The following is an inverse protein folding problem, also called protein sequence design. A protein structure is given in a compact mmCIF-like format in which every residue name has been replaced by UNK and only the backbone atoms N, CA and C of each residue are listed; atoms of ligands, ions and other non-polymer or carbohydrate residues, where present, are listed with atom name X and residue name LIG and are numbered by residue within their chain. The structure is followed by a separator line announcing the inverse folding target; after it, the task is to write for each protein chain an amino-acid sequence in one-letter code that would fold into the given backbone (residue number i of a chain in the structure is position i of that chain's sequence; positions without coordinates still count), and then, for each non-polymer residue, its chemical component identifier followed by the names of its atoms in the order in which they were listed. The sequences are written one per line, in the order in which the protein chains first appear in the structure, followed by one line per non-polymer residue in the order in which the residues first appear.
data_IF_697610669956
#
_entry.id   IF_697610669956
#
_cell.length_a   1.000
_cell.length_b   1.000
_cell.length_c   1.000
_cell.angle_alpha   90.00
_cell.angle_beta   90.00
_cell.angle_gamma   90.00
#
_symmetry.space_group_name_H-M   'P 1'
#
loop_
_entity.id
_entity.type
_entity.pdbx_description
1 polymer ?
#
# COMPACT_ATOMS: atom_id res chain seq x y z
N UNK A 1 -51.23 -40.51 16.73
CA UNK A 1 -52.69 -39.60 15.73
C UNK A 1 -51.77 -38.59 14.91
N UNK A 2 -51.43 -38.68 13.55
CA UNK A 2 -50.58 -37.83 12.66
C UNK A 2 -50.36 -36.19 13.13
N UNK A 3 -48.28 -36.45 13.42
CA UNK A 3 -47.86 -34.83 13.80
C UNK A 3 -47.70 -34.59 11.86
N UNK A 4 -48.21 -33.43 11.71
CA UNK A 4 -48.11 -32.54 10.96
C UNK A 4 -46.72 -32.44 9.77
N UNK A 5 -46.05 -32.87 9.03
CA UNK A 5 -45.13 -32.55 8.39
C UNK A 5 -44.94 -31.38 7.88
N UNK A 6 -44.16 -30.13 8.27
CA UNK A 6 -43.70 -29.05 8.09
C UNK A 6 -42.65 -28.85 7.38
N UNK A 7 -42.75 -28.72 6.29
CA UNK A 7 -41.08 -29.04 5.16
C UNK A 7 -40.83 -27.45 4.86
N UNK A 8 -40.22 -26.83 5.85
CA UNK A 8 -39.46 -25.60 5.49
C UNK A 8 -38.03 -25.86 4.58
N UNK A 9 -37.85 -25.69 3.24
CA UNK A 9 -36.60 -25.21 2.77
C UNK A 9 -35.57 -24.29 3.46
N UNK A 10 -34.51 -25.57 4.06
CA UNK A 10 -33.06 -25.02 3.66
C UNK A 10 -32.84 -24.42 2.61
N UNK A 11 -32.37 -23.56 2.31
CA UNK A 11 -31.69 -22.46 1.03
C UNK A 11 -30.07 -22.49 1.70
N UNK A 12 -29.78 -23.59 0.59
CA UNK A 12 -28.40 -24.07 0.48
C UNK A 12 -27.75 -22.88 -0.56
N UNK A 13 -26.85 -22.07 -0.47
CA UNK A 13 -26.59 -21.30 -1.16
C UNK A 13 -26.22 -19.94 -1.05
N UNK A 14 -25.49 -18.55 -0.32
CA UNK A 14 -24.39 -17.67 -0.86
C UNK A 14 -22.93 -18.78 -0.91
N UNK A 15 -22.30 -18.96 -2.36
CA UNK A 15 -21.09 -19.32 -2.10
C UNK A 15 -20.25 -18.13 -1.81
N UNK A 16 -19.45 -18.66 -0.69
CA UNK A 16 -18.39 -17.55 -0.62
C UNK A 16 -17.27 -17.34 -1.71
N UNK A 17 -17.32 -16.45 -2.60
CA UNK A 17 -16.30 -16.02 -3.57
C UNK A 17 -15.17 -15.87 -2.34
N UNK A 18 -14.27 -16.85 -2.61
CA UNK A 18 -13.08 -16.53 -1.72
C UNK A 18 -12.28 -16.05 -3.16
N UNK A 19 -11.61 -16.01 -3.35
CA UNK A 19 -11.10 -15.19 -4.47
C UNK A 19 -9.76 -16.28 -4.41
N UNK A 20 -9.89 -16.73 -5.79
CA UNK A 20 -8.57 -17.71 -6.05
C UNK A 20 -7.26 -16.71 -5.51
N UNK A 21 -6.99 -15.58 -5.27
CA UNK A 21 -6.23 -14.68 -4.56
C UNK A 21 -6.50 -13.41 -3.92
N UNK A 22 -6.90 -13.59 -2.83
CA UNK A 22 -7.14 -12.60 -1.52
C UNK A 22 -6.27 -11.72 -1.96
N UNK A 23 -6.83 -10.09 -1.92
CA UNK A 23 -5.82 -8.69 -1.80
C UNK A 23 -4.87 -8.94 -0.14
N UNK A 24 -5.88 -9.23 0.20
CA UNK A 24 -5.07 -8.67 2.10
C UNK A 24 -5.27 -9.96 3.24
N UNK A 25 -4.07 -9.91 3.87
CA UNK A 25 -4.21 -10.68 4.75
C UNK A 25 -3.76 -10.28 6.26
N UNK A 26 -3.79 -10.98 7.29
CA UNK A 26 -3.56 -10.36 8.50
C UNK A 26 -2.77 -11.17 8.97
N UNK A 27 -0.98 -10.71 9.37
CA UNK A 27 0.13 -11.18 10.01
C UNK A 27 0.10 -10.61 11.44
N UNK A 28 0.83 -11.96 12.38
CA UNK A 28 0.75 -11.47 13.45
C UNK A 28 2.19 -10.60 13.79
N UNK A 29 2.33 -10.63 15.02
CA UNK A 29 3.53 -9.41 15.27
C UNK A 29 4.90 -9.99 15.35
N UNK A 30 4.47 -11.52 15.51
CA UNK A 30 5.74 -12.40 15.87
C UNK A 30 6.40 -12.48 14.20
N UNK A 31 5.45 -12.38 13.38
CA UNK A 31 5.86 -12.82 11.52
C UNK A 31 6.54 -11.22 11.59
N UNK A 32 7.74 -11.16 10.48
CA UNK A 32 8.65 -10.08 10.48
C UNK A 32 8.08 -9.24 9.53
N UNK A 33 8.89 -8.22 9.37
CA UNK A 33 8.58 -7.51 8.49
C UNK A 33 8.63 -8.00 6.91
N UNK A 34 7.51 -6.94 6.03
CA UNK A 34 7.40 -7.60 4.80
C UNK A 34 7.30 -6.46 3.87
N UNK A 35 7.53 -6.28 2.40
CA UNK A 35 6.86 -5.85 1.32
C UNK A 35 5.16 -6.22 1.49
N UNK A 36 4.65 -4.86 0.79
CA UNK A 36 3.01 -5.02 1.21
C UNK A 36 2.74 -4.75 2.81
N UNK A 37 3.26 -4.38 3.89
CA UNK A 37 2.95 -4.53 5.67
C UNK A 37 2.62 -3.10 5.22
N UNK A 38 1.31 -2.83 6.08
CA UNK A 38 0.61 -1.46 6.31
C UNK A 38 1.09 -1.12 7.57
N UNK A 39 1.67 0.40 7.72
CA UNK A 39 1.84 1.17 8.99
C UNK A 39 0.67 2.17 8.59
N UNK A 40 -0.31 1.95 10.08
CA UNK A 40 -0.83 3.29 10.19
C UNK A 40 -0.09 4.24 11.09
N UNK A 41 -0.40 5.90 10.85
CA UNK A 41 0.54 6.50 11.60
C UNK A 41 1.54 6.34 11.50
N UNK A 42 2.27 6.14 10.56
CA UNK A 42 3.96 6.05 10.70
C UNK A 42 4.54 7.32 10.95
N UNK A 43 4.84 8.23 11.83
CA UNK A 43 5.66 9.33 11.96
C UNK A 43 6.74 9.26 11.14
N UNK A 44 6.82 10.73 10.20
CA UNK A 44 7.80 11.04 9.25
C UNK A 44 8.22 12.60 9.40
N UNK A 45 9.81 12.77 9.30
CA UNK A 45 10.02 13.62 10.05
C UNK A 45 10.22 14.36 8.21
N UNK A 46 9.96 15.47 7.77
CA UNK A 46 9.51 16.02 6.49
C UNK A 46 10.64 17.22 6.40
N UNK A 47 11.67 17.40 5.59
CA UNK A 47 13.38 18.12 5.93
C UNK A 47 12.50 19.17 5.14
N UNK A 48 12.54 20.54 5.77
CA UNK A 48 12.36 22.33 5.19
C UNK A 48 13.59 22.38 5.47
N UNK A 49 13.74 24.00 4.06
CA UNK A 49 15.36 24.44 3.95
C UNK A 49 14.30 25.84 4.22
N UNK A 50 14.80 26.31 5.04
CA UNK A 50 14.78 27.89 5.44
C UNK A 50 15.46 28.21 4.54
N UNK A 51 16.03 28.74 3.33
CA UNK A 51 16.62 29.70 2.67
C UNK A 51 17.19 30.76 2.93
N UNK A 52 16.29 31.56 3.74
CA UNK A 52 16.75 33.19 4.66
C UNK A 52 17.93 32.88 5.44
N UNK A 53 17.47 31.61 6.61
CA UNK A 53 18.61 30.90 7.44
C UNK A 53 19.90 30.10 7.19
N UNK A 54 19.26 29.74 5.95
CA UNK A 54 20.27 28.46 5.52
C UNK A 54 20.69 27.28 6.71
N UNK A 55 19.49 27.09 7.05
CA UNK A 55 18.83 25.88 7.87
C UNK A 55 18.72 25.07 7.40
N UNK A 56 18.34 23.59 7.77
CA UNK A 56 17.42 22.72 7.54
C UNK A 56 16.92 22.11 9.01
N UNK A 57 15.72 22.68 8.81
CA UNK A 57 14.56 21.79 10.07
C UNK A 57 13.73 20.70 9.83
N UNK A 58 13.31 19.94 10.59
CA UNK A 58 12.69 19.17 9.91
C UNK A 58 10.82 19.27 10.89
N UNK A 59 9.70 19.43 9.99
CA UNK A 59 8.27 19.02 10.37
C UNK A 59 8.05 17.15 11.22
N UNK A 60 7.55 17.23 11.88
CA UNK A 60 6.84 16.07 12.20
C UNK A 60 5.67 15.77 11.52
N UNK A 61 5.43 14.80 11.03
CA UNK A 61 3.82 14.34 10.59
C UNK A 61 3.68 12.64 10.39
N UNK A 62 2.06 12.35 10.46
CA UNK A 62 1.76 11.09 10.96
C UNK A 62 1.19 10.98 9.31
N UNK A 63 1.36 9.71 8.76
CA UNK A 63 0.67 8.87 7.59
C UNK A 63 0.70 7.74 7.70
N UNK A 64 -0.72 7.15 6.83
CA UNK A 64 -0.48 5.68 6.64
C UNK A 64 0.00 5.61 5.75
N UNK A 65 0.99 4.23 5.93
CA UNK A 65 1.91 3.97 4.75
C UNK A 65 1.94 2.81 4.49
N UNK A 66 2.63 2.06 3.30
CA UNK A 66 2.62 0.52 2.44
C UNK A 66 4.06 0.37 2.54
N UNK A 67 4.39 -0.71 2.79
CA UNK A 67 6.37 -0.47 2.90
C UNK A 67 6.26 -1.04 1.29
N UNK A 68 7.19 -0.31 0.25
CA UNK A 68 7.76 -0.76 -0.69
C UNK A 68 8.84 -1.33 -0.73
N UNK A 69 10.25 -1.38 0.28
CA UNK A 69 11.45 -2.44 0.36
C UNK A 69 10.86 -3.50 0.10
N UNK A 70 11.82 -4.45 -0.76
CA UNK A 70 11.29 -5.75 -1.18
C UNK A 70 12.00 -6.75 0.61
N UNK A 71 11.27 -7.42 0.78
CA UNK A 71 11.46 -8.35 1.44
C UNK A 71 12.70 -9.41 2.16
N UNK A 72 13.42 -9.76 1.07
CA UNK A 72 15.09 -10.10 0.99
C UNK A 72 15.47 -8.84 1.77
N UNK A 73 15.48 -7.87 1.51
CA UNK A 73 16.43 -6.63 1.71
C UNK A 73 16.58 -6.56 3.49
N UNK A 74 15.18 -6.60 3.29
CA UNK A 74 14.44 -6.10 5.08
C UNK A 74 15.00 -7.59 6.02
N UNK A 75 14.95 -8.39 5.32
CA UNK A 75 15.23 -10.20 6.34
C UNK A 75 17.07 -10.06 6.55
N UNK A 76 17.74 -9.60 5.51
CA UNK A 76 19.05 -9.96 5.66
C UNK A 76 19.94 -8.30 6.29
N UNK A 77 19.01 -7.62 6.88
CA UNK A 77 19.81 -6.47 7.83
C UNK A 77 20.45 -5.66 6.73
N UNK A 78 20.50 -5.12 5.72
CA UNK A 78 21.36 -4.38 4.95
C UNK A 78 21.03 -3.51 4.65
N UNK A 79 19.62 -2.79 5.02
CA UNK A 79 18.92 -1.82 5.16
C UNK A 79 19.13 -1.38 6.77
N UNK A 80 19.46 -0.38 6.58
CA UNK A 80 19.14 1.10 7.67
C UNK A 80 17.69 1.53 7.75
N UNK A 81 16.95 1.85 6.71
CA UNK A 81 16.09 2.73 6.24
C UNK A 81 15.20 1.56 5.34
N UNK A 82 13.97 1.54 5.63
CA UNK A 82 12.86 1.05 4.56
C UNK A 82 12.08 2.13 3.98
N UNK A 83 11.81 1.97 2.38
CA UNK A 83 11.24 2.87 1.85
C UNK A 83 9.50 2.72 2.15
N UNK A 84 8.61 3.71 2.12
CA UNK A 84 7.42 3.49 2.19
C UNK A 84 7.08 4.61 1.58
N UNK A 85 5.66 4.54 1.23
CA UNK A 85 4.36 5.15 0.75
C UNK A 85 3.16 5.40 0.91
N UNK A 86 2.96 6.99 1.39
CA UNK A 86 1.70 7.02 1.92
C UNK A 86 0.59 6.69 1.30
N UNK A 87 -0.42 6.25 1.68
CA UNK A 87 -1.97 5.94 1.37
C UNK A 87 -2.96 7.03 1.43
N UNK A 88 -4.18 6.89 0.78
CA UNK A 88 -5.02 7.88 1.02
C UNK A 88 -6.48 7.24 0.30
N UNK A 89 -7.50 6.73 1.34
CA UNK A 89 -8.69 6.63 1.10
C UNK A 89 -9.06 7.29 -0.58
N UNK A 90 -9.50 7.06 -1.45
CA UNK A 90 -9.98 7.37 -2.55
C UNK A 90 -10.92 8.42 -2.34
N UNK A 91 -12.19 8.14 -1.37
CA UNK A 91 -13.59 8.81 -0.89
C UNK A 91 -12.97 9.86 -0.38
N UNK A 92 -11.39 9.85 0.50
CA UNK A 92 -11.02 10.97 0.90
C UNK A 92 -10.34 12.02 0.01
N UNK A 93 -9.85 11.59 -1.14
CA UNK A 93 -9.31 12.26 -2.29
C UNK A 93 -10.09 12.89 -2.77
N UNK A 94 -11.03 12.22 -3.24
CA UNK A 94 -12.45 12.84 -3.52
C UNK A 94 -13.22 13.91 -3.46
N UNK A 95 -13.68 14.04 -1.90
CA UNK A 95 -14.06 14.91 -1.09
C UNK A 95 -12.87 15.48 -1.54
N UNK A 96 -11.97 16.35 -1.36
CA UNK A 96 -10.58 17.65 -1.27
C UNK A 96 -10.75 17.90 -3.24
N UNK A 97 -10.05 16.76 -4.04
CA UNK A 97 -9.34 17.26 -4.93
C UNK A 97 -10.49 16.63 -5.86
N UNK A 98 -11.25 17.75 -6.78
CA UNK A 98 -11.78 17.48 -8.29
C UNK A 98 -11.72 16.96 -9.06
N UNK A 99 -10.20 16.92 -9.14
CA UNK A 99 -9.58 15.55 -10.10
C UNK A 99 -9.88 14.14 -9.54
N UNK A 100 -9.96 13.47 -8.41
CA UNK A 100 -10.74 12.00 -8.48
C UNK A 100 -11.99 12.03 -8.82
N UNK A 101 -12.71 13.16 -8.52
CA UNK A 101 -14.43 12.87 -8.81
C UNK A 101 -14.42 12.48 -10.53
N UNK A 102 -13.84 12.35 -10.70
CA UNK A 102 -14.00 12.25 -12.33
C UNK A 102 -13.95 11.03 -12.95
N UNK A 103 -14.94 10.61 -13.07
CA UNK A 103 -15.04 9.09 -13.79
C UNK A 103 -13.81 8.51 -14.57
N UNK A 104 -13.47 9.69 -15.95
CA UNK A 104 -12.40 9.66 -16.71
C UNK A 104 -10.99 9.12 -15.97
N UNK A 105 -11.02 10.08 -14.53
CA UNK A 105 -9.33 10.03 -13.85
C UNK A 105 -9.15 8.96 -13.19
N UNK A 106 -10.53 8.10 -12.43
CA UNK A 106 -10.70 6.91 -12.23
C UNK A 106 -10.57 5.76 -12.58
N UNK A 107 -10.72 6.06 -14.10
CA UNK A 107 -10.86 5.18 -14.90
C UNK A 107 -8.65 4.86 -15.55
N UNK A 108 -8.29 6.08 -15.72
CA UNK A 108 -6.76 6.20 -15.72
C UNK A 108 -6.47 5.26 -14.35
N UNK A 109 -6.75 6.15 -13.17
CA UNK A 109 -6.02 5.03 -11.81
C UNK A 109 -6.27 3.95 -11.72
N UNK A 110 -7.51 2.96 -12.49
CA UNK A 110 -7.47 1.41 -12.04
C UNK A 110 -7.02 1.13 -14.08
N UNK A 111 -6.80 1.29 -14.42
CA UNK A 111 -5.77 1.19 -15.45
C UNK A 111 -4.38 1.21 -15.73
N UNK A 112 -4.20 1.78 -14.04
CA UNK A 112 -2.76 2.26 -13.96
C UNK A 112 -2.15 3.09 -14.96
N UNK A 113 -2.91 4.07 -15.70
CA UNK A 113 -2.18 5.29 -16.57
C UNK A 113 -1.44 6.76 -16.26
N UNK A 114 -2.14 6.65 -15.02
CA UNK A 114 -1.48 7.81 -14.17
C UNK A 114 -0.71 7.11 -13.04
N UNK A 115 0.90 7.36 -13.51
CA UNK A 115 1.90 7.22 -12.90
C UNK A 115 2.31 7.20 -11.28
N UNK A 116 2.00 8.66 -11.19
CA UNK A 116 2.05 9.23 -9.77
C UNK A 116 1.46 8.54 -8.55
N UNK A 117 0.62 7.35 -9.11
CA UNK A 117 -0.57 6.63 -8.20
C UNK A 117 -0.71 5.54 -8.43
N UNK A 118 -1.00 4.78 -7.78
CA UNK A 118 -1.54 2.74 -7.53
C UNK A 118 -2.84 2.74 -6.91
N UNK A 119 -3.56 2.81 -7.12
CA UNK A 119 -5.29 2.01 -6.92
C UNK A 119 -4.83 0.36 -6.25
N UNK A 120 -4.91 0.60 -5.51
CA UNK A 120 -5.35 -0.71 -4.22
C UNK A 120 -6.97 -0.61 -4.15
N UNK A 121 -7.70 -2.12 -3.93
CA UNK A 121 -8.75 -2.87 -3.75
C UNK A 121 -9.17 -2.04 -2.18
N UNK A 122 -10.35 -2.24 -2.19
CA UNK A 122 -11.16 -2.00 -0.82
C UNK A 122 -10.77 -3.15 0.17
N UNK A 123 -10.71 -3.20 1.48
CA UNK A 123 -10.55 -4.34 2.20
C UNK A 123 -11.74 -4.26 3.27
N UNK A 124 -12.26 -5.52 3.35
CA UNK A 124 -13.34 -6.00 4.21
C UNK A 124 -12.73 -6.35 5.97
N UNK A 125 -11.57 -7.16 5.70
CA UNK A 125 -11.11 -7.55 7.33
C UNK A 125 -11.51 -6.35 8.39
N UNK A 126 -12.24 -7.67 9.43
CA UNK A 126 -12.26 -6.56 10.49
C UNK A 126 -11.07 -6.11 11.59
N UNK A 127 -11.28 -4.15 11.78
CA UNK A 127 -10.65 -3.58 11.90
C UNK A 127 -9.41 -3.35 11.04
N UNK A 128 -9.52 -3.63 9.88
CA UNK A 128 -8.49 -2.72 8.58
C UNK A 128 -9.64 -2.69 7.64
N UNK A 129 -10.96 -1.96 7.70
CA UNK A 129 -11.57 -1.72 6.45
C UNK A 129 -11.42 -0.42 6.30
N UNK A 130 -11.52 -0.30 4.73
CA UNK A 130 -11.68 0.60 3.99
C UNK A 130 -11.72 0.64 2.83
N UNK A 131 -12.33 1.74 1.84
CA UNK A 131 -13.07 1.53 0.61
C UNK A 131 -11.31 1.46 -0.16
N UNK A 132 -11.41 1.81 -1.77
CA UNK A 132 -10.47 1.84 -2.47
C UNK A 132 -9.30 2.66 -2.11
N UNK A 133 -8.23 2.48 -2.05
CA UNK A 133 -6.99 3.31 -1.60
C UNK A 133 -5.97 3.71 -2.66
N UNK A 134 -5.44 5.14 -2.67
CA UNK A 134 -4.43 5.41 -3.45
C UNK A 134 -3.15 5.32 -2.75
N UNK A 135 -2.02 4.54 -3.14
CA UNK A 135 -0.62 4.66 -2.91
C UNK A 135 -0.29 5.84 -3.33
N UNK A 136 0.46 6.91 -2.90
CA UNK A 136 0.88 7.94 -4.08
C UNK A 136 2.52 7.47 -3.81
N UNK A 137 2.91 7.97 -5.06
CA UNK A 137 4.40 7.39 -5.22
C UNK A 137 5.36 9.04 -5.83
N UNK A 138 4.52 10.24 -5.70
CA UNK A 138 4.97 11.18 -5.09
C UNK A 138 5.95 11.44 -3.91
N UNK A 139 5.38 10.82 -3.23
CA UNK A 139 6.22 11.10 -1.35
C UNK A 139 6.48 9.53 -1.54
N UNK A 140 7.96 9.31 -1.27
CA UNK A 140 8.16 8.17 -1.08
C UNK A 140 9.53 8.57 0.15
N UNK A 141 8.84 8.08 1.37
CA UNK A 141 9.92 8.00 2.76
C UNK A 141 10.73 7.01 3.02
N UNK A 142 11.84 7.23 3.54
CA UNK A 142 13.18 6.56 3.90
C UNK A 142 12.96 6.38 5.69
N UNK A 143 12.31 5.29 6.14
CA UNK A 143 12.12 5.44 7.31
C UNK A 143 13.14 4.32 8.24
N UNK A 144 13.60 4.65 9.42
CA UNK A 144 14.56 3.95 9.87
C UNK A 144 13.92 2.09 9.87
N UNK A 145 14.66 0.71 9.76
CA UNK A 145 13.99 -0.02 9.85
C UNK A 145 13.71 -0.38 11.11
N UNK A 146 14.57 -0.24 12.66
CA UNK A 146 14.55 -0.36 13.41
C UNK A 146 12.75 0.07 14.24
N UNK A 147 12.78 1.58 13.67
CA UNK A 147 11.49 1.77 14.11
C UNK A 147 10.02 1.11 13.42
N UNK A 148 10.29 0.38 12.50
CA UNK A 148 9.28 -0.38 11.93
C UNK A 148 8.76 -1.80 12.29
N UNK A 149 10.33 -1.97 12.96
CA UNK A 149 10.63 -3.62 13.31
C UNK A 149 9.41 -3.09 14.97
N UNK A 150 10.02 -2.05 15.85
CA UNK A 150 9.37 -1.71 16.94
C UNK A 150 7.96 -1.84 17.00
N UNK A 151 7.45 -0.87 15.65
CA UNK A 151 5.91 -1.03 15.46
C UNK A 151 5.40 -2.16 14.51
N UNK A 152 5.99 -2.93 14.47
CA UNK A 152 5.65 -4.51 14.16
C UNK A 152 5.09 -5.10 15.30
N UNK A 153 6.33 -5.15 16.01
CA UNK A 153 5.94 -5.65 17.15
C UNK A 153 5.35 -5.51 18.31
N UNK A 154 4.77 -3.93 18.14
CA UNK A 154 3.70 -3.54 19.17
C UNK A 154 2.19 -3.87 18.64
N UNK A 155 1.82 -4.32 17.53
CA UNK A 155 1.22 -4.33 16.65
C UNK A 155 0.64 -6.02 16.68
N UNK A 156 -0.36 -5.90 17.49
CA UNK A 156 -0.88 -7.57 17.43
C UNK A 156 -1.32 -8.71 16.23
N UNK A 157 -1.76 -7.91 15.10
CA UNK A 157 -2.03 -8.09 14.09
C UNK A 157 -1.89 -6.84 12.94
N UNK A 158 -0.80 -6.89 11.85
CA UNK A 158 -0.98 -6.06 10.88
C UNK A 158 -1.54 -6.71 9.39
N UNK A 159 -1.96 -5.66 8.72
CA UNK A 159 -2.56 -6.07 7.32
C UNK A 159 -1.29 -5.93 6.66
N UNK A 160 -1.36 -6.69 5.37
CA UNK A 160 -0.29 -7.08 4.08
C UNK A 160 -0.97 -7.49 3.30
N UNK A 161 -0.34 -6.74 2.30
CA UNK A 161 -1.17 -6.85 0.46
C UNK A 161 -0.28 -8.19 0.77
N UNK A 162 -1.17 -9.58 -0.53
CA UNK A 162 -0.44 -10.39 -0.45
C UNK A 162 -0.39 -10.43 -1.91
N UNK A 163 0.66 -11.60 -2.74
CA UNK A 163 0.85 -11.95 -3.74
C UNK A 163 -0.28 -11.91 -4.56
N UNK A 164 -0.60 -12.14 -5.54
CA UNK A 164 0.64 -11.03 -6.69
C UNK A 164 0.74 -9.54 -6.29
N UNK A 165 -0.33 -8.86 -5.52
CA UNK A 165 -0.66 -7.83 -5.55
C UNK A 165 0.79 -6.69 -4.63
N UNK A 166 1.35 -7.31 -4.47
CA UNK A 166 2.71 -6.77 -3.46
C UNK A 166 3.33 -6.96 -4.78
N UNK A 167 3.70 -6.86 -5.09
CA UNK A 167 4.48 -7.76 -6.67
C UNK A 167 4.31 -6.54 -8.01
N UNK A 168 2.72 -6.65 -8.03
CA UNK A 168 2.36 -5.19 -9.04
C UNK A 168 2.41 -4.20 -8.40
N UNK A 169 2.55 -4.41 -6.94
CA UNK A 169 2.68 -2.50 -6.54
C UNK A 169 4.25 -2.10 -6.90
N UNK A 170 5.08 -2.74 -6.76
CA UNK A 170 6.84 -2.57 -6.37
C UNK A 170 6.71 -2.54 -8.30
N UNK A 171 5.65 -3.15 -9.33
CA UNK A 171 6.22 -3.13 -10.70
C UNK A 171 5.98 -1.64 -10.94
N UNK A 172 4.42 -1.11 -10.37
CA UNK A 172 4.19 0.08 -10.62
C UNK A 172 4.91 1.01 -9.85
N UNK A 173 5.45 0.82 -8.74
CA UNK A 173 6.86 1.93 -8.16
C UNK A 173 7.62 2.08 -9.40
N UNK A 174 8.08 0.88 -9.60
CA UNK A 174 9.87 0.71 -10.49
C UNK A 174 9.53 1.61 -11.86
N UNK A 175 7.90 1.54 -12.38
CA UNK A 175 7.60 2.29 -13.29
C UNK A 175 7.42 3.38 -13.69
N UNK A 176 6.98 4.31 -12.41
CA UNK A 176 7.28 5.53 -12.10
C UNK A 176 8.82 6.04 -12.10
N UNK A 177 9.51 5.59 -11.43
CA UNK A 177 10.98 5.96 -11.37
C UNK A 177 11.83 5.68 -12.74
N UNK A 178 11.18 4.87 -13.20
CA UNK A 178 12.07 4.48 -14.66
C UNK A 178 11.77 5.54 -15.46
N UNK A 179 10.37 6.54 -15.30
CA UNK A 179 9.87 6.87 -16.77
C UNK A 179 11.06 7.98 -17.43
N UNK A 180 11.98 8.79 -16.98
CA UNK A 180 12.82 9.19 -17.04
C UNK A 180 14.41 8.93 -17.45
N UNK A 181 14.52 7.93 -19.02
CA UNK A 181 15.75 7.79 -18.74
C UNK A 181 15.88 6.36 -20.26
N UNK A 182 15.67 5.93 -20.97
CA UNK A 182 16.23 5.30 -22.03
C UNK A 182 17.30 5.61 -22.76
N UNK A 183 18.62 4.88 -22.29
CA UNK A 183 19.86 5.08 -22.86
C UNK A 183 20.39 5.45 -24.26
N UNK A 184 20.55 6.09 -24.63
CA UNK A 184 20.92 5.86 -26.22
C UNK A 184 21.98 4.70 -26.12
N UNK A 185 21.52 3.78 -27.57
CA UNK A 185 22.28 2.71 -27.35
C UNK A 185 23.41 2.34 -27.61
N UNK A 186 24.36 1.47 -26.82
CA UNK A 186 25.58 0.96 -26.83
C UNK A 186 25.72 1.08 -28.54
N UNK A 187 27.16 1.78 -28.46
CA UNK A 187 27.80 1.63 -30.13
C UNK A 187 28.22 0.49 -30.86
N UNK A 188 27.92 -0.54 -31.79
CA UNK A 188 28.90 -1.45 -31.69
C UNK A 188 30.64 -1.48 -31.46
N UNK A 189 30.80 -2.45 -31.09
CA UNK A 189 32.44 -2.61 -30.81
C UNK A 189 32.84 -2.67 -32.46
N UNK A 190 33.77 -1.74 -33.10
CA UNK A 190 34.53 -1.71 -33.62
C UNK A 190 36.00 -3.23 -33.76
#
# INVERSE_FOLDING_TARGET
MVKKNTTSNTKTEKSSNNPLYPWYGTVASLDGLEQGDFVFSCPILEPEFDSNKNEVTATYAEYNVVILSQSCDLVNNKLQNVLVCPFWELINMEAEYSWFKSKKNKEKLRRGTQPNYHLLNACDIPKFQFSHIIVDFRDVFSVPIEYMKQYARSEKKRLRLLPPYKEHLAQAFARFFMRDGLPIDIRPFD
#
